data_IF_843278661571
#
_entry.id   IF_843278661571
#
_cell.length_a   1.000
_cell.length_b   1.000
_cell.length_c   1.000
_cell.angle_alpha   90.00
_cell.angle_beta   90.00
_cell.angle_gamma   90.00
#
_symmetry.space_group_name_H-M   'P 1'
#
loop_
_entity.id
_entity.type
_entity.pdbx_description
1 polymer ?
#
# COMPACT_ATOMS: atom_id res chain seq x y z
N UNK A 1 -15.02 0.14 -19.56
CA UNK A 1 -13.41 -0.05 -19.05
C UNK A 1 -13.37 -0.09 -17.71
N UNK A 2 -14.14 -1.59 -17.16
CA UNK A 2 -13.67 -1.73 -15.52
C UNK A 2 -13.62 -3.34 -15.31
N UNK A 3 -13.97 -4.64 -16.31
CA UNK A 3 -13.44 -5.43 -16.33
C UNK A 3 -11.91 -5.94 -16.43
N UNK A 4 -11.20 -5.41 -17.27
CA UNK A 4 -9.83 -5.61 -17.87
C UNK A 4 -8.93 -4.98 -16.79
N UNK A 5 -9.37 -4.53 -15.73
CA UNK A 5 -8.60 -3.76 -14.43
C UNK A 5 -8.75 -5.08 -13.30
N UNK A 6 -9.33 -5.97 -13.11
CA UNK A 6 -10.17 -6.83 -11.97
C UNK A 6 -9.44 -8.21 -12.36
N UNK A 7 -9.07 -8.26 -13.90
CA UNK A 7 -8.26 -9.37 -14.68
C UNK A 7 -7.23 -10.12 -14.80
N UNK A 8 -6.18 -8.86 -14.69
CA UNK A 8 -4.94 -8.13 -14.62
C UNK A 8 -4.44 -8.91 -13.34
N UNK A 9 -5.66 -8.38 -12.03
CA UNK A 9 -5.05 -8.66 -10.62
C UNK A 9 -5.00 -9.86 -10.40
N UNK A 10 -5.88 -11.00 -11.23
CA UNK A 10 -6.14 -12.40 -10.74
C UNK A 10 -4.74 -12.88 -11.53
N UNK A 11 -4.67 -12.97 -12.81
CA UNK A 11 -3.31 -13.63 -12.99
C UNK A 11 -1.87 -12.80 -12.25
N UNK A 12 -1.73 -11.86 -11.97
CA UNK A 12 -0.58 -11.66 -11.14
C UNK A 12 -0.04 -12.27 -10.39
N UNK A 13 -1.12 -12.82 -9.42
CA UNK A 13 -0.85 -13.21 -8.27
C UNK A 13 0.83 -14.67 -8.26
N UNK A 14 0.81 -14.81 -9.12
CA UNK A 14 2.31 -15.92 -9.48
C UNK A 14 3.64 -15.70 -8.71
N UNK A 15 3.53 -14.33 -8.79
CA UNK A 15 5.07 -14.04 -8.05
C UNK A 15 4.72 -12.54 -6.99
N UNK A 16 3.99 -12.19 -6.17
CA UNK A 16 3.53 -11.50 -5.59
C UNK A 16 5.17 -10.46 -4.66
N UNK A 17 5.30 -9.54 -4.98
CA UNK A 17 6.16 -8.85 -4.55
C UNK A 17 5.74 -8.09 -3.23
N UNK A 18 7.15 -8.02 -2.38
CA UNK A 18 6.90 -7.20 -1.39
C UNK A 18 6.73 -5.68 -1.12
N UNK A 19 6.86 -4.79 -2.13
CA UNK A 19 6.47 -3.29 -2.68
C UNK A 19 5.33 -3.67 -3.21
N UNK A 20 3.97 -4.76 -3.91
CA UNK A 20 3.10 -5.02 -4.37
C UNK A 20 2.46 -5.31 -2.88
N UNK A 21 2.74 -6.04 -2.06
CA UNK A 21 1.71 -6.72 -0.78
C UNK A 21 1.90 -5.29 0.00
N UNK A 22 2.71 -4.38 0.18
CA UNK A 22 2.68 -2.86 0.79
C UNK A 22 1.44 -2.00 -0.26
N UNK A 23 1.29 -1.96 -1.69
CA UNK A 23 0.62 -1.46 -2.16
C UNK A 23 -0.72 -1.73 -2.14
N UNK A 24 -1.23 -3.30 -2.32
CA UNK A 24 -2.49 -3.33 -1.77
C UNK A 24 -2.76 -3.07 -0.22
N UNK A 25 -1.86 -3.89 0.92
CA UNK A 25 -2.07 -3.06 2.04
C UNK A 25 -2.94 -1.85 2.16
N UNK A 26 -2.23 -0.65 1.69
CA UNK A 26 -2.69 0.97 1.63
C UNK A 26 -3.38 0.83 0.57
N UNK A 27 -4.13 0.09 0.09
CA UNK A 27 -5.62 0.31 -0.92
C UNK A 27 -6.76 -0.53 -0.13
N UNK A 28 -6.37 -1.37 0.99
CA UNK A 28 -7.12 -1.98 1.76
C UNK A 28 -7.80 -0.95 2.72
N UNK A 29 -6.68 -0.49 3.25
CA UNK A 29 -6.49 0.69 4.53
C UNK A 29 -7.06 2.07 3.98
N UNK A 30 -6.88 2.69 3.17
CA UNK A 30 -7.80 3.69 2.51
C UNK A 30 -9.19 3.12 2.17
N UNK A 31 -9.56 2.02 1.43
CA UNK A 31 -11.11 1.76 1.48
C UNK A 31 -11.68 1.47 2.89
N UNK A 32 -11.28 0.83 3.64
CA UNK A 32 -11.60 0.45 5.16
C UNK A 32 -11.62 1.65 5.57
N UNK A 33 -11.16 2.87 6.35
CA UNK A 33 -11.22 3.85 6.94
C UNK A 33 -12.08 5.22 5.87
N UNK A 34 -12.18 5.11 4.93
CA UNK A 34 -12.71 5.82 3.91
C UNK A 34 -12.21 7.07 3.29
N UNK A 35 -10.69 6.97 3.24
CA UNK A 35 -9.86 7.98 3.08
C UNK A 35 -8.99 8.16 1.85
N UNK A 36 -8.50 9.39 1.99
CA UNK A 36 -7.67 9.77 0.18
C UNK A 36 -5.93 9.20 0.90
N UNK A 37 -5.51 9.15 -0.24
CA UNK A 37 -4.26 9.19 -0.45
C UNK A 37 -3.62 10.43 0.32
N UNK A 38 -3.87 11.35 -0.45
CA UNK A 38 -3.62 12.65 0.06
C UNK A 38 -4.07 13.20 1.57
N UNK A 39 -4.92 12.85 2.40
CA UNK A 39 -5.36 13.00 3.53
C UNK A 39 -4.25 11.98 4.08
N UNK A 40 -3.97 10.26 4.03
CA UNK A 40 -2.73 9.90 5.05
C UNK A 40 -1.43 10.31 4.96
N UNK A 41 -1.22 10.73 3.56
CA UNK A 41 0.25 11.26 3.70
C UNK A 41 0.22 12.75 4.60
N UNK A 42 -0.17 13.36 4.41
CA UNK A 42 -0.57 14.41 5.21
C UNK A 42 -0.34 14.22 6.51
N UNK A 43 -1.35 13.45 7.41
CA UNK A 43 -1.45 12.76 8.50
C UNK A 43 -0.19 12.13 8.82
N UNK A 44 0.57 11.44 7.94
CA UNK A 44 1.94 10.51 8.44
C UNK A 44 3.11 11.80 8.12
N UNK A 45 2.58 12.88 7.76
CA UNK A 45 4.31 13.55 7.59
C UNK A 45 4.71 13.27 6.30
N UNK A 46 4.23 13.15 5.67
CA UNK A 46 4.75 12.59 4.22
C UNK A 46 4.32 13.72 3.01
N UNK A 47 5.17 13.94 1.74
CA UNK A 47 4.76 14.58 0.80
C UNK A 47 3.67 13.57 0.16
N UNK A 48 2.38 14.01 -0.70
CA UNK A 48 1.45 13.24 -1.10
C UNK A 48 1.57 12.37 -2.44
N UNK A 49 3.10 13.57 -3.16
CA UNK A 49 3.54 13.03 -4.42
C UNK A 49 3.94 11.53 -4.43
N UNK A 50 5.13 11.47 -2.74
CA UNK A 50 5.95 9.97 -2.85
C UNK A 50 5.06 8.74 -3.06
N UNK A 51 3.70 8.76 -1.87
CA UNK A 51 2.84 7.91 -1.80
C UNK A 51 2.48 7.83 -3.34
N UNK A 52 1.64 9.02 -4.18
CA UNK A 52 1.48 8.74 -5.36
C UNK A 52 2.25 8.06 -6.32
N UNK A 53 3.39 8.19 -6.38
CA UNK A 53 4.53 7.75 -6.86
C UNK A 53 4.93 6.06 -6.53
N UNK A 54 4.81 5.82 -5.40
CA UNK A 54 4.66 4.87 -5.03
C UNK A 54 3.60 3.47 -5.47
N UNK A 55 2.44 4.10 -5.01
CA UNK A 55 1.03 3.68 -5.76
C UNK A 55 0.83 3.77 -7.23
N UNK A 56 1.80 4.03 -7.84
CA UNK A 56 1.24 4.26 -9.81
C UNK A 56 2.09 3.27 -10.17
N UNK A 57 3.50 2.68 -9.12
CA UNK A 57 4.37 1.88 -9.68
C UNK A 57 5.73 2.93 -10.36
N UNK A 58 5.80 4.27 -10.19
CA UNK A 58 6.81 4.94 -10.50
C UNK A 58 8.20 5.03 -9.64
N UNK A 59 7.52 4.75 -8.82
CA UNK A 59 8.81 4.73 -7.12
C UNK A 59 8.26 2.70 -7.17
N UNK A 60 9.16 2.28 -7.55
CA UNK A 60 9.51 0.39 -7.15
C UNK A 60 9.67 0.04 -6.06
N UNK A 61 10.70 0.94 -5.28
CA UNK A 61 10.82 0.41 -3.86
C UNK A 61 10.77 1.32 -2.87
N UNK A 62 10.12 0.95 -1.88
CA UNK A 62 9.08 1.48 -0.72
C UNK A 62 10.31 1.72 0.57
N UNK A 63 10.66 2.91 1.15
CA UNK A 63 11.71 2.39 2.38
C UNK A 63 10.04 2.11 3.98
N UNK A 64 11.19 1.60 4.76
CA UNK A 64 10.52 1.10 5.83
C UNK A 64 9.81 2.42 6.97
N UNK A 65 11.00 3.64 6.61
CA UNK A 65 10.67 4.54 7.25
C UNK A 65 8.62 5.40 6.81
N UNK A 66 8.98 5.32 5.38
CA UNK A 66 7.90 5.64 4.59
C UNK A 66 6.40 4.91 5.19
N UNK A 67 7.11 3.31 5.09
CA UNK A 67 5.86 2.54 5.31
C UNK A 67 5.76 2.92 6.96
N UNK A 68 6.40 3.20 7.66
CA UNK A 68 5.94 4.15 9.29
C UNK A 68 5.14 5.37 9.10
N UNK A 69 5.55 5.84 8.29
CA UNK A 69 4.59 7.51 8.15
C UNK A 69 3.37 7.24 7.69
N UNK A 70 3.15 6.16 6.43
CA UNK A 70 1.71 5.56 6.32
C UNK A 70 0.67 5.24 7.37
N UNK A 71 1.60 4.08 7.95
CA UNK A 71 0.91 3.73 9.51
C UNK A 71 0.55 4.68 10.71
N UNK A 72 1.67 5.82 10.66
CA UNK A 72 1.22 7.11 11.46
C UNK A 72 0.03 7.78 11.22
N UNK A 73 -0.16 7.72 9.86
CA UNK A 73 -1.00 8.45 8.91
C UNK A 73 -2.89 7.54 9.45
N UNK A 74 -2.74 6.28 9.24
CA UNK A 74 -3.68 5.40 9.24
C UNK A 74 -3.76 5.26 11.25
N UNK A 75 -3.24 5.67 12.04
CA UNK A 75 -2.90 5.48 13.25
C UNK A 75 -3.23 3.91 13.36
N UNK A 76 -2.07 3.39 12.84
CA UNK A 76 -1.97 1.98 13.16
C UNK A 76 -0.67 1.60 13.43
N UNK A 77 0.11 0.56 13.49
CA UNK A 77 1.30 0.03 13.89
C UNK A 77 2.24 -0.56 12.83
N UNK A 78 3.28 -0.96 12.74
CA UNK A 78 3.95 -1.38 11.51
C UNK A 78 3.52 -2.93 11.93
N UNK A 79 3.38 -3.40 13.22
CA UNK A 79 2.70 -4.93 13.35
C UNK A 79 1.33 -5.20 12.65
N UNK A 80 0.20 -4.29 12.99
CA UNK A 80 -0.71 -4.24 12.78
C UNK A 80 -0.87 -4.37 11.27
N UNK A 81 0.39 -3.34 10.22
CA UNK A 81 0.18 -2.90 9.09
C UNK A 81 0.68 -4.19 8.42
N UNK A 82 1.72 -5.20 8.65
CA UNK A 82 1.85 -6.03 8.29
C UNK A 82 1.27 -7.56 8.87
N UNK A 83 0.16 -7.64 9.99
CA UNK A 83 -0.17 -8.35 9.99
C UNK A 83 -1.34 -9.38 9.12
N UNK A 84 -0.75 -9.32 7.81
CA UNK A 84 -1.88 -10.07 6.73
C UNK A 84 -0.98 -11.17 6.09
N UNK A 85 -2.31 -12.23 5.68
CA UNK A 85 -1.52 -13.75 5.73
C UNK A 85 -0.59 -13.70 4.18
N UNK A 86 -0.70 -12.37 3.30
CA UNK A 86 -0.34 -12.32 1.81
C UNK A 86 1.59 -12.17 2.21
N UNK A 87 1.92 -11.71 3.61
CA UNK A 87 2.97 -10.94 3.77
C UNK A 87 3.85 -12.49 4.52
N UNK A 88 3.21 -13.30 5.17
CA UNK A 88 3.49 -14.81 5.55
C UNK A 88 4.23 -15.46 4.36
N UNK A 89 3.29 -15.44 3.02
CA UNK A 89 3.79 -16.40 2.17
C UNK A 89 4.76 -15.44 1.04
N UNK A 90 5.46 -14.52 1.41
CA UNK A 90 6.32 -13.74 0.64
C UNK A 90 7.89 -14.32 1.75
N UNK A 91 8.88 -15.12 0.48
CA UNK A 91 9.65 -16.00 0.96
C UNK A 91 11.15 -15.11 0.46
#
# INVERSE_FOLDING_TARGET
>A
MSIRFTVIIFLEVFIMTIDEAVRIRIQELLKKENMKISQVSLMGGLTPSTLYDFMNGTTVHIQVNTIQQVCAGFKITLSEFFNKNYFNSLK
#
